data_IF_499697936859
#
_entry.id   IF_499697936859
#
_cell.length_a   1.000
_cell.length_b   1.000
_cell.length_c   1.000
_cell.angle_alpha   90.00
_cell.angle_beta   90.00
_cell.angle_gamma   90.00
#
_symmetry.space_group_name_H-M   'P 1'
#
loop_
_entity.id
_entity.type
_entity.pdbx_description
1 polymer ?
#
# COMPACT_ATOMS: atom_id res chain seq x y z
N UNK A 1 17.85 -8.86 -26.42
CA UNK A 1 17.93 -7.45 -25.24
C UNK A 1 18.97 -7.40 -24.47
N UNK A 2 20.21 -6.71 -24.30
CA UNK A 2 21.37 -7.10 -23.16
C UNK A 2 20.86 -7.29 -21.89
N UNK A 3 21.34 -8.54 -20.93
CA UNK A 3 20.74 -8.46 -19.70
C UNK A 3 21.01 -7.40 -18.56
N UNK A 4 20.36 -6.66 -18.52
CA UNK A 4 20.24 -5.62 -17.72
C UNK A 4 20.33 -5.36 -16.26
N UNK A 5 21.05 -6.60 -15.81
CA UNK A 5 20.82 -7.31 -14.47
C UNK A 5 21.50 -6.04 -13.49
N UNK A 6 22.44 -5.33 -13.24
CA UNK A 6 22.70 -4.53 -12.94
C UNK A 6 21.64 -3.41 -12.63
N UNK A 7 20.73 -2.73 -13.84
CA UNK A 7 20.41 -1.80 -13.49
C UNK A 7 18.81 -2.76 -12.33
N UNK A 8 18.33 -3.58 -12.51
CA UNK A 8 17.25 -4.70 -11.97
C UNK A 8 17.80 -4.27 -10.26
N UNK A 9 18.87 -4.56 -10.14
CA UNK A 9 19.31 -4.86 -8.61
C UNK A 9 19.80 -3.47 -8.25
N UNK A 10 20.61 -2.42 -9.08
CA UNK A 10 20.33 -0.91 -8.00
C UNK A 10 19.02 -0.44 -8.18
N UNK A 11 17.58 -0.83 -8.90
CA UNK A 11 16.21 -0.12 -9.01
C UNK A 11 15.68 -0.68 -7.47
N UNK A 12 15.75 -2.48 -7.66
CA UNK A 12 15.45 -2.83 -5.93
C UNK A 12 15.96 -2.51 -5.11
N UNK A 13 17.29 -2.21 -4.72
CA UNK A 13 17.86 -1.89 -4.05
C UNK A 13 17.58 -0.44 -3.70
N UNK A 14 17.65 0.26 -4.53
CA UNK A 14 17.11 1.92 -4.15
C UNK A 14 16.01 1.54 -3.39
N UNK A 15 14.94 1.03 -3.95
CA UNK A 15 13.22 0.82 -3.49
C UNK A 15 13.47 0.28 -2.25
N UNK A 16 13.40 -0.93 -1.55
CA UNK A 16 14.29 -1.29 -0.66
C UNK A 16 14.93 -0.10 0.02
N UNK A 17 15.29 0.90 0.00
CA UNK A 17 16.54 1.70 0.72
C UNK A 17 15.64 3.00 1.15
N UNK A 18 14.76 2.81 0.21
CA UNK A 18 13.52 4.30 0.42
C UNK A 18 12.76 4.16 1.54
N UNK A 19 12.49 2.64 1.27
CA UNK A 19 11.16 2.31 2.53
C UNK A 19 11.54 1.71 3.73
N UNK A 20 13.52 1.25 3.79
CA UNK A 20 13.66 1.14 5.44
C UNK A 20 14.34 3.02 5.61
N UNK A 21 14.46 3.59 4.98
CA UNK A 21 14.73 5.29 5.29
C UNK A 21 13.52 5.88 5.75
N UNK A 22 12.27 5.62 5.33
CA UNK A 22 10.61 6.18 5.29
C UNK A 22 10.47 5.13 6.82
N UNK A 23 10.84 3.99 7.12
CA UNK A 23 10.50 3.55 8.49
C UNK A 23 11.30 4.24 9.27
N UNK A 24 12.96 4.38 9.27
CA UNK A 24 13.26 4.94 10.05
C UNK A 24 12.79 6.41 10.61
N UNK A 25 12.60 7.38 9.35
CA UNK A 25 11.94 8.54 9.44
C UNK A 25 10.93 8.31 10.39
N UNK A 26 9.76 7.57 10.15
CA UNK A 26 8.67 7.18 11.11
C UNK A 26 8.63 6.29 12.61
N UNK A 27 9.72 5.88 12.99
CA UNK A 27 10.35 5.38 14.12
C UNK A 27 10.95 6.90 14.75
N UNK A 28 11.54 7.46 14.21
CA UNK A 28 12.51 9.42 14.81
C UNK A 28 11.03 10.09 15.37
N UNK A 29 10.30 9.91 14.12
CA UNK A 29 8.85 11.16 14.23
C UNK A 29 8.73 10.38 15.38
N UNK A 30 7.84 8.97 15.51
CA UNK A 30 7.04 8.96 16.41
C UNK A 30 8.00 8.71 17.99
N UNK A 31 9.24 8.51 18.15
CA UNK A 31 9.98 8.53 19.57
C UNK A 31 10.19 10.02 19.88
N UNK A 32 10.56 11.05 18.97
CA UNK A 32 10.37 12.43 19.47
C UNK A 32 8.96 13.00 19.95
N UNK A 33 7.99 12.04 19.33
CA UNK A 33 6.59 12.81 20.00
C UNK A 33 6.10 12.23 20.97
N UNK A 34 6.77 11.03 21.01
CA UNK A 34 6.49 10.13 22.73
C UNK A 34 7.23 10.95 24.41
N UNK A 35 8.27 11.72 23.64
CA UNK A 35 9.19 12.51 24.08
C UNK A 35 8.19 14.10 24.99
N UNK A 36 7.61 14.27 24.29
CA UNK A 36 6.53 15.73 24.38
C UNK A 36 5.73 15.39 25.92
N UNK A 37 5.28 14.16 25.94
CA UNK A 37 4.94 13.82 27.51
C UNK A 37 5.83 13.40 28.55
N UNK A 38 6.94 13.26 28.87
CA UNK A 38 7.82 13.09 29.52
C UNK A 38 8.47 14.90 30.44
N UNK A 39 7.85 14.84 31.63
CA UNK A 39 8.02 15.84 32.54
C UNK A 39 9.32 15.99 32.54
N UNK A 40 9.71 17.38 32.12
CA UNK A 40 10.68 18.06 32.40
C UNK A 40 10.91 17.69 34.14
N UNK A 41 12.29 17.12 34.62
CA UNK A 41 12.42 16.91 36.01
C UNK A 41 12.72 18.95 36.43
N UNK A 42 11.36 19.12 37.44
CA UNK A 42 11.39 20.13 38.45
C UNK A 42 9.33 20.58 38.48
N UNK A 43 9.22 20.40 40.01
CA UNK A 43 8.25 20.84 40.22
C UNK A 43 8.63 22.35 40.75
N UNK A 44 7.95 23.63 41.17
CA UNK A 44 6.78 23.42 41.40
C UNK A 44 6.25 24.70 41.23
N UNK A 45 4.85 25.39 41.70
CA UNK A 45 3.96 24.53 42.73
C UNK A 45 2.55 24.65 42.49
N UNK A 46 1.39 24.39 42.70
CA UNK A 46 0.05 24.10 42.89
C UNK A 46 -0.70 25.69 42.68
N UNK A 47 -1.38 25.66 41.49
CA UNK A 47 -2.56 26.92 41.52
C UNK A 47 -3.59 26.71 40.64
N UNK A 48 -4.88 26.30 41.14
CA UNK A 48 -6.31 25.95 40.86
C UNK A 48 -6.34 26.58 39.68
N UNK A 49 -6.91 24.97 38.74
CA UNK A 49 -8.00 25.56 37.52
C UNK A 49 -7.87 26.83 37.00
N UNK A 50 -7.56 26.48 35.65
CA UNK A 50 -8.31 26.78 34.38
C UNK A 50 -8.07 25.14 33.73
N UNK A 51 -9.26 24.27 33.83
CA UNK A 51 -9.73 23.29 32.76
C UNK A 51 -10.01 23.65 31.71
N UNK A 52 -8.64 23.40 30.77
CA UNK A 52 -8.80 24.18 29.99
C UNK A 52 -9.54 23.53 28.82
N UNK A 53 -10.30 23.98 28.60
CA UNK A 53 -11.44 22.89 27.27
C UNK A 53 -10.56 21.92 26.25
N UNK A 54 -10.21 21.23 27.05
CA UNK A 54 -9.86 19.58 25.70
C UNK A 54 -10.78 20.51 24.59
N UNK A 55 -10.74 21.25 23.14
CA UNK A 55 -11.22 21.35 22.29
C UNK A 55 -11.19 20.30 21.78
N UNK A 56 -12.99 19.55 21.89
CA UNK A 56 -13.26 18.49 21.26
C UNK A 56 -12.58 19.60 19.92
N UNK A 57 -12.41 18.26 19.09
CA UNK A 57 -11.55 18.64 17.30
C UNK A 57 -12.88 18.85 16.70
N UNK A 58 -13.03 19.99 16.19
CA UNK A 58 -14.22 20.47 15.53
C UNK A 58 -14.70 19.27 14.85
N UNK A 59 -15.86 19.56 14.70
CA UNK A 59 -16.87 18.37 13.69
C UNK A 59 -16.27 18.87 12.40
N UNK A 60 -15.94 18.19 11.74
CA UNK A 60 -15.14 17.79 10.24
C UNK A 60 -15.95 19.01 9.68
N UNK A 61 -15.50 19.98 9.58
CA UNK A 61 -15.99 21.56 9.06
C UNK A 61 -15.37 22.11 7.60
N UNK A 62 -14.18 21.17 6.97
CA UNK A 62 -13.42 21.17 6.83
C UNK A 62 -13.23 20.37 5.18
N UNK A 63 -14.92 21.02 4.22
CA UNK A 63 -15.28 20.27 2.94
C UNK A 63 -14.28 19.74 2.42
N UNK A 64 -13.17 19.97 1.94
CA UNK A 64 -11.95 19.52 1.27
C UNK A 64 -11.38 18.28 2.10
N UNK A 65 -11.37 18.28 3.27
CA UNK A 65 -11.29 16.76 3.51
C UNK A 65 -12.16 16.17 3.35
N UNK A 66 -12.99 15.78 3.40
CA UNK A 66 -14.51 15.23 3.36
C UNK A 66 -14.29 14.88 1.91
N UNK A 67 -14.01 15.56 1.37
CA UNK A 67 -13.86 15.28 -0.40
C UNK A 67 -13.06 14.25 -0.83
N UNK A 68 -11.56 14.65 -0.44
CA UNK A 68 -10.65 13.90 -0.19
C UNK A 68 -10.95 12.07 -0.21
N UNK A 69 -11.49 12.30 0.80
CA UNK A 69 -11.64 10.88 1.33
C UNK A 69 -12.65 10.53 0.97
N UNK A 70 -13.61 11.19 0.46
CA UNK A 70 -15.40 10.40 -0.41
C UNK A 70 -14.06 10.32 -2.16
N UNK A 71 -12.93 10.69 -2.68
CA UNK A 71 -12.04 10.33 -3.62
C UNK A 71 -11.59 8.90 -3.48
N UNK A 72 -11.01 8.86 -2.45
CA UNK A 72 -10.46 7.90 -2.00
C UNK A 72 -11.23 6.88 -2.09
N UNK A 73 -12.05 6.92 -1.12
CA UNK A 73 -12.96 5.38 -1.30
C UNK A 73 -13.99 5.61 -2.76
N UNK A 74 -14.57 6.11 -3.09
CA UNK A 74 -15.25 5.97 -4.67
C UNK A 74 -14.80 6.33 -5.52
N UNK A 75 -13.77 6.49 -5.84
CA UNK A 75 -12.66 6.63 -7.60
C UNK A 75 -11.43 6.09 -6.97
N UNK A 76 -10.58 6.33 -6.49
CA UNK A 76 -9.19 5.28 -5.92
C UNK A 76 -9.87 4.40 -5.99
N UNK A 77 -10.32 3.55 -4.97
CA UNK A 77 -10.57 2.57 -4.87
C UNK A 77 -11.16 1.18 -6.17
N UNK A 78 -12.26 2.22 -6.47
CA UNK A 78 -13.23 1.24 -7.21
C UNK A 78 -12.20 1.59 -8.75
N UNK A 79 -11.57 2.48 -9.14
CA UNK A 79 -10.17 2.38 -10.21
C UNK A 79 -9.27 1.22 -9.99
N UNK A 80 -8.68 1.26 -8.69
CA UNK A 80 -8.09 0.63 -8.87
C UNK A 80 -8.47 -1.30 -8.84
N UNK A 81 -9.30 -1.52 -8.14
CA UNK A 81 -10.41 -2.95 -8.11
C UNK A 81 -10.21 -3.41 -9.60
N UNK A 82 -11.22 -2.19 -10.62
CA UNK A 82 -10.86 -2.65 -11.63
C UNK A 82 -9.80 -2.83 -12.65
N UNK A 83 -8.87 -1.94 -11.97
CA UNK A 83 -7.40 -2.28 -12.96
C UNK A 83 -7.00 -3.85 -12.58
N UNK A 84 -7.12 -4.53 -11.26
CA UNK A 84 -6.43 -6.10 -10.85
C UNK A 84 -7.19 -7.01 -11.56
N UNK A 85 -9.09 -6.40 -11.59
CA UNK A 85 -9.17 -7.62 -12.10
C UNK A 85 -9.52 -7.62 -13.79
N UNK A 86 -8.85 -6.42 -14.27
CA UNK A 86 -8.48 -6.41 -15.96
C UNK A 86 -7.14 -7.08 -16.27
N UNK A 87 -5.94 -6.73 -14.92
CA UNK A 87 -4.91 -7.66 -15.27
C UNK A 87 -5.09 -8.97 -15.23
N UNK A 88 -5.55 -9.56 -13.99
CA UNK A 88 -5.69 -11.26 -14.31
C UNK A 88 -6.83 -11.43 -15.52
N UNK A 89 -7.95 -10.66 -15.81
CA UNK A 89 -8.22 -11.15 -17.59
C UNK A 89 -7.07 -10.89 -18.36
N UNK A 90 -6.19 -9.51 -18.97
CA UNK A 90 -4.88 -10.23 -19.22
C UNK A 90 -4.54 -11.33 -19.22
N UNK A 91 -3.67 -11.53 -18.02
CA UNK A 91 -3.40 -13.11 -17.80
C UNK A 91 -4.12 -14.10 -18.30
N UNK A 92 -5.24 -14.38 -17.70
CA UNK A 92 -5.93 -15.01 -18.94
C UNK A 92 -5.89 -15.33 -20.24
N UNK A 93 -6.36 -14.50 -20.64
CA UNK A 93 -6.32 -14.27 -22.11
C UNK A 93 -4.41 -14.66 -22.65
N UNK A 94 -3.81 -14.22 -22.14
CA UNK A 94 -2.05 -14.51 -22.53
C UNK A 94 -1.79 -15.87 -22.24
N UNK A 95 -2.56 -16.79 -21.38
CA UNK A 95 -2.28 -18.35 -21.33
C UNK A 95 -1.11 -17.90 -20.31
N UNK A 96 -1.38 -17.78 -19.30
CA UNK A 96 -0.06 -17.58 -18.04
C UNK A 96 0.24 -19.19 -17.29
N UNK A 97 -0.81 -19.84 -17.11
CA UNK A 97 -0.74 -21.05 -17.07
C UNK A 97 0.09 -22.27 -17.56
N UNK A 98 0.53 -21.62 -19.21
CA UNK A 98 1.26 -22.47 -19.95
C UNK A 98 2.62 -21.83 -20.39
N UNK A 99 2.88 -20.41 -19.92
CA UNK A 99 3.77 -19.50 -20.08
C UNK A 99 4.80 -19.26 -18.96
N UNK A 100 4.28 -18.38 -17.91
CA UNK A 100 4.90 -17.64 -16.98
C UNK A 100 4.47 -18.90 -15.64
N UNK A 101 3.54 -18.87 -16.16
CA UNK A 101 2.65 -19.87 -14.31
C UNK A 101 2.51 -19.32 -12.92
N UNK A 102 2.50 -20.51 -11.98
CA UNK A 102 2.32 -20.14 -10.59
C UNK A 102 3.56 -18.97 -10.60
N UNK A 103 4.90 -18.92 -10.81
CA UNK A 103 5.56 -18.30 -10.43
C UNK A 103 5.23 -16.97 -10.59
N UNK A 104 4.48 -16.28 -11.32
CA UNK A 104 4.02 -15.36 -11.15
C UNK A 104 2.85 -14.39 -11.07
N UNK A 105 1.93 -15.70 -11.21
CA UNK A 105 0.71 -15.95 -10.45
C UNK A 105 0.93 -15.34 -8.58
N UNK A 106 2.56 -16.10 -8.05
CA UNK A 106 2.95 -16.13 -6.50
C UNK A 106 3.25 -14.75 -6.53
N UNK A 107 3.66 -14.08 -7.52
CA UNK A 107 4.29 -12.90 -7.38
C UNK A 107 3.32 -11.74 -7.17
N UNK A 108 2.04 -12.10 -7.75
CA UNK A 108 0.73 -11.12 -7.43
C UNK A 108 0.47 -11.16 -6.64
N UNK A 109 0.10 -12.55 -5.77
CA UNK A 109 -0.61 -12.83 -4.45
C UNK A 109 0.89 -11.88 -3.45
N UNK A 110 1.84 -12.05 -3.96
CA UNK A 110 2.82 -11.22 -2.90
C UNK A 110 2.84 -9.91 -2.37
N UNK A 111 2.22 -9.24 -3.69
CA UNK A 111 1.86 -8.08 -4.31
C UNK A 111 1.03 -7.43 -3.74
N UNK A 112 -0.68 -8.47 -4.07
CA UNK A 112 -1.44 -8.37 -3.24
C UNK A 112 -1.77 -7.86 -1.44
N UNK A 113 -0.44 -8.88 -1.21
CA UNK A 113 -0.35 -8.83 0.34
C UNK A 113 0.02 -8.04 0.86
N UNK A 114 1.36 -7.38 0.34
CA UNK A 114 1.93 -6.31 0.49
C UNK A 114 1.12 -4.54 0.42
N UNK A 115 -0.20 -5.03 -0.58
CA UNK A 115 -0.95 -3.78 -0.41
C UNK A 115 -2.29 -3.77 0.39
N UNK A 116 -2.56 -5.11 1.17
CA UNK A 116 -3.49 -5.11 1.57
C UNK A 116 -2.96 -5.06 3.16
N UNK A 117 -1.59 -5.26 3.54
CA UNK A 117 -1.30 -4.81 4.89
C UNK A 117 -1.58 -2.99 5.17
N UNK A 118 -1.35 -2.43 4.24
CA UNK A 118 -1.38 -0.54 3.98
C UNK A 118 -3.43 -0.06 3.83
N UNK A 119 -3.41 -0.89 3.21
CA UNK A 119 -4.97 -1.07 3.34
C UNK A 119 -5.47 -0.90 4.47
N UNK A 120 -5.19 -2.30 5.28
CA UNK A 120 -5.92 -2.88 6.59
C UNK A 120 -5.54 -1.48 7.84
N UNK A 121 -3.91 -0.74 7.47
CA UNK A 121 -3.58 0.23 8.78
C UNK A 121 -4.56 1.25 8.32
N UNK A 122 -4.48 1.87 7.01
CA UNK A 122 -5.57 2.52 6.69
C UNK A 122 -6.51 2.73 6.57
N UNK A 123 -7.56 1.49 6.96
CA UNK A 123 -9.20 1.16 7.06
C UNK A 123 -9.57 1.45 8.79
N UNK A 124 -8.12 0.72 9.55
CA UNK A 124 -9.12 0.29 10.72
C UNK A 124 -7.98 1.22 11.62
N UNK A 125 -6.81 1.34 11.65
CA UNK A 125 -6.03 2.42 12.28
C UNK A 125 -5.90 3.61 12.47
N UNK A 126 -5.93 4.34 13.40
CA UNK A 126 -4.88 5.97 13.24
C UNK A 126 -3.92 5.99 12.50
N UNK A 127 -4.14 7.08 11.88
CA UNK A 127 -2.73 7.21 10.91
C UNK A 127 -2.31 8.20 11.48
N UNK A 128 -1.49 7.98 12.54
CA UNK A 128 -0.32 8.83 12.93
C UNK A 128 1.04 8.36 12.23
N UNK A 129 2.11 9.09 12.58
CA UNK A 129 3.49 9.27 12.01
C UNK A 129 4.11 7.75 11.76
N UNK A 130 4.19 6.42 12.39
CA UNK A 130 4.16 5.24 12.05
C UNK A 130 3.98 4.37 10.73
N UNK A 131 2.31 4.80 11.21
CA UNK A 131 0.79 4.55 9.92
C UNK A 131 1.31 4.56 8.68
N UNK A 132 1.17 6.36 8.44
CA UNK A 132 1.74 6.95 7.62
C UNK A 132 2.85 6.43 6.48
N UNK A 133 3.96 6.28 7.78
CA UNK A 133 5.71 5.55 7.09
C UNK A 133 5.39 3.98 6.73
N UNK A 134 4.81 3.35 7.32
CA UNK A 134 4.26 1.70 6.89
C UNK A 134 3.52 1.96 5.37
N UNK A 135 3.12 2.77 5.62
CA UNK A 135 2.08 2.99 4.11
C UNK A 135 3.08 3.30 3.05
N UNK A 136 3.73 4.30 3.08
CA UNK A 136 4.64 5.00 2.12
C UNK A 136 5.73 3.79 1.88
N UNK A 137 6.22 2.91 3.15
CA UNK A 137 7.83 2.20 2.76
C UNK A 137 6.90 1.02 2.26
N UNK A 138 5.46 0.22 2.64
CA UNK A 138 4.94 -0.82 1.67
C UNK A 138 4.69 -0.31 0.59
N UNK A 139 4.48 1.06 -0.04
CA UNK A 139 4.78 1.40 -1.43
C UNK A 139 6.03 1.02 -2.77
N UNK A 140 7.00 1.76 -1.40
CA UNK A 140 8.45 1.51 -1.76
C UNK A 140 8.50 -0.47 -1.66
N UNK A 141 8.19 -0.83 -1.16
CA UNK A 141 8.37 -2.34 -1.66
C UNK A 141 7.71 -3.01 -2.72
N UNK A 142 6.36 -2.76 -2.61
CA UNK A 142 5.98 -3.05 -3.59
C UNK A 142 6.07 -2.97 -4.89
N UNK A 143 6.84 -1.36 -5.45
CA UNK A 143 7.27 -1.16 -6.75
C UNK A 143 8.76 -2.36 -7.02
N UNK A 144 9.66 -2.47 -5.69
CA UNK A 144 10.33 -3.57 -6.06
C UNK A 144 9.89 -4.69 -6.40
N UNK A 145 8.99 -5.43 -5.82
CA UNK A 145 7.95 -6.43 -6.18
C UNK A 145 7.50 -6.42 -7.56
N UNK A 146 6.85 -4.95 -8.17
CA UNK A 146 6.26 -5.41 -9.30
C UNK A 146 7.49 -5.15 -10.44
N UNK A 147 8.36 -4.26 -10.17
CA UNK A 147 9.90 -4.63 -11.29
C UNK A 147 10.37 -5.65 -11.21
N UNK A 148 10.28 -7.12 -10.07
CA UNK A 148 10.70 -8.69 -10.30
C UNK A 148 9.71 -8.69 -10.80
N UNK A 149 8.15 -8.51 -10.95
CA UNK A 149 7.37 -9.22 -11.35
C UNK A 149 7.40 -9.59 -13.27
N UNK A 150 7.52 -7.76 -13.43
CA UNK A 150 7.62 -7.47 -15.28
C UNK A 150 9.04 -8.09 -15.33
N UNK A 151 9.84 -8.02 -14.88
CA UNK A 151 11.07 -8.91 -14.83
C UNK A 151 11.23 -10.03 -15.13
N UNK A 152 10.59 -10.76 -14.68
CA UNK A 152 10.24 -12.56 -14.80
C UNK A 152 9.50 -12.66 -16.06
N UNK A 153 8.33 -11.41 -16.09
CA UNK A 153 7.43 -11.79 -16.98
C UNK A 153 8.03 -11.69 -18.56
N UNK A 154 8.65 -10.68 -18.89
CA UNK A 154 9.36 -10.44 -19.63
C UNK A 154 9.87 -10.97 -20.65
N UNK A 155 10.79 -12.25 -19.52
CA UNK A 155 11.66 -13.52 -20.42
C UNK A 155 11.07 -14.75 -20.36
N UNK A 156 9.64 -14.58 -20.58
CA UNK A 156 8.98 -15.84 -20.52
C UNK A 156 7.61 -15.47 -21.62
N UNK A 157 7.10 -14.48 -21.53
CA UNK A 157 5.76 -14.24 -22.70
C UNK A 157 6.01 -12.84 -23.07
N UNK A 158 5.48 -11.99 -24.13
CA UNK A 158 5.12 -10.92 -24.56
C UNK A 158 4.15 -9.99 -23.48
N UNK A 159 4.19 -9.35 -23.08
CA UNK A 159 3.84 -8.63 -22.39
C UNK A 159 2.84 -7.73 -23.03
N UNK A 160 1.16 -7.44 -23.34
CA UNK A 160 0.81 -6.64 -24.36
C UNK A 160 0.63 -5.30 -24.00
N UNK A 161 0.47 -4.72 -24.70
CA UNK A 161 0.06 -3.08 -25.10
C UNK A 161 -0.84 -2.55 -23.91
N UNK A 162 -2.11 -3.64 -23.69
CA UNK A 162 -3.03 -3.34 -23.08
C UNK A 162 -2.68 -3.63 -21.45
N UNK A 163 -1.85 -4.67 -21.55
CA UNK A 163 -1.50 -4.98 -20.46
C UNK A 163 -0.49 -4.12 -19.62
N UNK A 164 0.24 -3.36 -20.26
CA UNK A 164 1.39 -2.10 -19.61
C UNK A 164 0.84 -1.20 -19.95
N UNK A 165 -0.89 -0.78 -19.78
CA UNK A 165 -1.63 0.39 -19.83
C UNK A 165 -2.19 -0.21 -18.19
N UNK A 166 -2.60 -1.59 -18.42
CA UNK A 166 -3.11 -1.32 -17.12
C UNK A 166 -2.16 -1.80 -15.64
N UNK A 167 -0.58 -2.56 -15.92
CA UNK A 167 0.36 -2.27 -15.16
C UNK A 167 0.27 -0.55 -15.08
N UNK A 168 0.61 0.34 -15.34
CA UNK A 168 0.18 1.84 -15.23
C UNK A 168 -0.85 2.25 -14.16
N UNK A 169 -1.62 1.58 -14.63
CA UNK A 169 -2.48 2.17 -13.10
C UNK A 169 -2.42 1.56 -11.69
N UNK A 170 -2.13 0.29 -11.54
CA UNK A 170 -1.66 -0.45 -10.59
C UNK A 170 -0.57 0.13 -10.52
N UNK A 171 0.11 0.77 -10.93
CA UNK A 171 1.33 1.93 -9.85
C UNK A 171 1.03 3.16 -9.62
N UNK A 172 0.25 3.56 -10.44
CA UNK A 172 -0.23 4.92 -10.30
C UNK A 172 -1.09 5.18 -9.09
N UNK A 173 -2.39 4.42 -9.04
CA UNK A 173 -3.66 4.23 -8.08
C UNK A 173 -2.85 4.10 -6.51
N UNK A 174 -2.48 3.27 -6.52
CA UNK A 174 -1.73 3.25 -5.17
C UNK A 174 -0.87 4.38 -4.77
N UNK A 175 -0.17 5.42 -5.51
CA UNK A 175 0.83 6.03 -5.56
C UNK A 175 -0.35 7.18 -4.76
N UNK A 176 -1.49 7.54 -5.57
CA UNK A 176 -2.46 8.87 -5.62
C UNK A 176 -3.37 8.45 -4.28
N UNK A 177 -3.11 7.42 -3.55
CA UNK A 177 -3.87 7.00 -2.78
C UNK A 177 -3.04 7.55 -1.57
N UNK A 178 -1.63 7.04 -1.29
CA UNK A 178 -0.57 7.06 -0.81
C UNK A 178 -0.49 8.85 -0.24
N UNK A 179 -0.43 9.49 -1.38
CA UNK A 179 -0.30 10.99 -1.89
C UNK A 179 -1.62 11.56 -1.55
N UNK A 180 -2.46 10.99 -1.18
CA UNK A 180 -3.94 12.00 -0.59
C UNK A 180 -3.72 11.44 0.71
N UNK A 181 -3.48 10.61 1.00
CA UNK A 181 -3.70 10.37 2.50
C UNK A 181 -2.22 11.09 3.27
N UNK A 182 -1.31 10.84 2.42
CA UNK A 182 -0.35 12.46 3.29
C UNK A 182 -0.81 13.13 3.50
N UNK A 183 -1.90 14.16 2.15
CA UNK A 183 -1.86 14.98 1.94
C UNK A 183 -2.68 15.63 3.51
N UNK A 184 -4.26 14.77 3.19
CA UNK A 184 -5.15 14.41 4.66
C UNK A 184 -4.24 14.44 5.58
N UNK A 185 -2.94 14.20 6.19
CA UNK A 185 -2.33 13.60 7.44
C UNK A 185 -0.80 14.61 7.47
N UNK A 186 -0.52 15.64 6.64
CA UNK A 186 0.32 16.13 6.41
C UNK A 186 0.96 17.29 7.50
N UNK A 187 0.33 17.64 8.55
CA UNK A 187 1.33 17.03 9.91
C UNK A 187 2.34 16.19 9.99
N UNK A 188 1.60 15.12 9.96
CA UNK A 188 3.01 13.62 9.91
C UNK A 188 3.59 13.79 9.03
N UNK A 189 3.44 13.83 8.11
CA UNK A 189 4.42 14.47 6.72
C UNK A 189 5.79 15.12 7.68
N UNK A 190 5.31 16.44 7.98
CA UNK A 190 6.01 17.38 8.41
C UNK A 190 6.65 16.99 9.34
N UNK A 191 6.65 15.53 10.23
CA UNK A 191 7.21 15.32 11.55
C UNK A 191 7.85 14.08 11.00
N UNK A 192 7.75 13.15 9.73
CA UNK A 192 8.37 12.52 9.04
C UNK A 192 10.11 13.19 8.48
N UNK A 193 9.49 14.59 7.60
CA UNK A 193 10.58 15.56 7.02
C UNK A 193 11.85 15.86 8.03
N UNK A 194 11.14 15.50 9.77
CA UNK A 194 12.10 16.04 10.60
C UNK A 194 11.78 17.49 11.00
N UNK A 195 10.87 18.50 10.20
CA UNK A 195 10.46 19.72 10.23
C UNK A 195 9.81 20.15 11.25
N UNK A 196 8.87 19.22 12.21
CA UNK A 196 7.99 19.64 12.82
C UNK A 196 7.90 18.21 14.28
N UNK A 197 7.93 18.62 15.71
CA UNK A 197 7.72 16.96 16.51
C UNK A 197 6.04 17.52 16.68
N UNK A 198 6.03 15.75 16.65
CA UNK A 198 4.22 15.83 16.79
C UNK A 198 3.91 15.28 17.30
N UNK A 199 2.67 15.42 18.58
CA UNK A 199 2.80 14.47 20.02
C UNK A 199 2.07 13.13 19.13
N UNK A 200 3.00 11.83 19.66
CA UNK A 200 2.70 10.88 19.23
C UNK A 200 1.82 9.71 20.16
N UNK A 201 1.15 9.14 19.48
CA UNK A 201 0.19 8.12 20.49
C UNK A 201 0.53 6.52 20.18
N UNK A 202 0.48 5.80 21.05
CA UNK A 202 0.18 4.35 20.65
C UNK A 202 -0.37 4.16 19.82
N UNK A 203 -0.18 2.79 18.59
CA UNK A 203 -1.08 2.12 17.72
C UNK A 203 -2.62 2.03 18.39
N UNK A 204 -3.96 2.44 17.76
CA UNK A 204 -4.64 2.63 18.09
C UNK A 204 -5.87 2.27 17.07
N UNK A 205 -7.23 1.89 17.12
CA UNK A 205 -8.35 2.13 16.17
C UNK A 205 -8.49 3.69 15.74
N UNK A 206 -8.97 3.76 14.81
CA UNK A 206 -9.80 4.94 14.46
C UNK A 206 -10.62 5.29 15.39
N UNK A 207 -10.80 6.66 16.10
CA UNK A 207 -11.94 7.57 16.56
C UNK A 207 -12.68 7.37 15.91
N UNK A 208 -12.93 7.73 14.72
CA UNK A 208 -14.02 8.20 14.11
C UNK A 208 -13.33 7.30 12.67
N UNK A 209 -14.22 5.44 12.65
CA UNK A 209 -14.24 4.63 11.34
C UNK A 209 -14.82 4.86 10.43
N UNK A 210 -14.56 4.87 8.71
CA UNK A 210 -15.57 5.26 7.38
C UNK A 210 -17.01 4.57 7.44
N UNK A 211 -17.51 3.73 8.88
CA UNK A 211 -18.49 3.35 8.95
C UNK A 211 -18.38 1.66 8.45
N UNK A 212 -19.14 0.66 9.77
CA UNK A 212 -18.86 -0.50 9.30
C UNK A 212 -19.23 -0.64 7.99
N UNK A 213 -20.72 -0.48 7.59
CA UNK A 213 -21.08 -0.98 5.98
C UNK A 213 -20.29 -0.53 4.74
N UNK A 214 -19.46 0.83 4.86
CA UNK A 214 -18.23 0.81 4.29
C UNK A 214 -17.14 -0.08 4.51
N UNK A 215 -16.72 -0.18 5.26
CA UNK A 215 -15.41 -1.15 5.52
C UNK A 215 -15.99 -2.78 5.16
N UNK A 216 -16.70 -3.59 5.26
CA UNK A 216 -17.26 -4.75 4.67
C UNK A 216 -17.54 -5.04 3.48
N UNK A 217 -17.78 -3.52 2.76
CA UNK A 217 -18.13 -3.53 1.74
C UNK A 217 -17.33 -3.39 0.99
N UNK A 218 -16.01 -2.44 1.01
CA UNK A 218 -14.83 -2.50 0.59
C UNK A 218 -13.97 -3.59 0.37
N UNK A 219 -13.83 -4.39 1.76
CA UNK A 219 -13.45 -5.85 1.87
C UNK A 219 -14.01 -6.97 1.01
N UNK A 220 -15.52 -6.50 1.25
CA UNK A 220 -16.05 -7.55 0.25
C UNK A 220 -15.49 -7.44 -1.44
N UNK A 221 -15.64 -6.12 -1.42
CA UNK A 221 -15.35 -5.96 -2.95
C UNK A 221 -13.84 -6.12 -3.04
N UNK A 222 -12.95 -6.26 -2.58
CA UNK A 222 -11.71 -6.47 -2.66
C UNK A 222 -11.34 -7.71 -3.03
N UNK A 223 -11.95 -8.56 -2.17
CA UNK A 223 -12.27 -10.10 -1.66
C UNK A 223 -12.70 -10.77 -3.15
N UNK A 224 -13.81 -10.13 -3.72
CA UNK A 224 -14.26 -10.49 -4.71
C UNK A 224 -13.42 -10.25 -6.50
N UNK A 225 -12.98 -8.98 -6.17
CA UNK A 225 -12.71 -8.40 -7.37
C UNK A 225 -11.34 -8.69 -7.56
N UNK A 226 -10.36 -8.77 -6.08
CA UNK A 226 -8.60 -9.00 -6.29
C UNK A 226 -8.52 -10.44 -6.04
N UNK A 227 -8.93 -10.92 -4.75
CA UNK A 227 -8.67 -11.91 -3.89
C UNK A 227 -9.07 -13.18 -4.65
N UNK A 228 -10.58 -13.20 -5.37
CA UNK A 228 -10.66 -14.45 -6.06
C UNK A 228 -10.28 -14.81 -6.82
N UNK A 229 -10.06 -13.43 -8.28
CA UNK A 229 -9.64 -13.75 -9.31
C UNK A 229 -7.91 -14.48 -9.18
N UNK A 230 -7.18 -14.04 -8.88
CA UNK A 230 -5.67 -14.63 -8.55
C UNK A 230 -6.05 -15.63 -8.02
N UNK A 231 -6.73 -16.30 -6.74
CA UNK A 231 -6.88 -17.83 -6.83
C UNK A 231 -7.42 -19.00 -7.60
N UNK A 232 -8.43 -18.37 -8.13
CA UNK A 232 -8.84 -18.97 -9.49
C UNK A 232 -7.49 -19.16 -10.59
N UNK A 233 -6.71 -17.81 -10.64
CA UNK A 233 -5.26 -18.22 -11.65
C UNK A 233 -4.29 -18.99 -11.00
N UNK A 234 -4.32 -19.03 -9.51
CA UNK A 234 -3.03 -19.79 -8.79
C UNK A 234 -4.00 -21.14 -9.03
N UNK A 235 -5.12 -21.56 -8.97
CA UNK A 235 -5.71 -23.27 -9.13
C UNK A 235 -5.35 -23.19 -10.69
N UNK A 236 -5.84 -22.57 -11.89
CA UNK A 236 -5.47 -22.82 -12.89
C UNK A 236 -4.07 -22.79 -13.08
N UNK A 237 -3.25 -22.43 -12.98
CA UNK A 237 -1.59 -22.67 -12.88
C UNK A 237 -1.08 -23.98 -12.87
N UNK A 238 -1.95 -24.26 -11.10
CA UNK A 238 -1.26 -25.21 -10.47
C UNK A 238 -1.91 -26.83 -11.02
N UNK A 239 -3.27 -26.70 -11.61
CA UNK A 239 -3.69 -27.67 -12.37
C UNK A 239 -2.82 -27.91 -14.16
N UNK A 240 -2.34 -27.50 -14.63
CA UNK A 240 -2.06 -26.88 -15.97
C UNK A 240 -0.24 -27.28 -15.66
N UNK A 241 0.61 -27.31 -14.61
CA UNK A 241 1.44 -27.70 -14.29
C UNK A 241 1.36 -27.82 -12.48
N UNK A 242 1.23 -29.29 -12.43
CA UNK A 242 1.01 -29.68 -10.81
C UNK A 242 2.68 -29.93 -10.62
N UNK A 243 3.05 -29.17 -9.23
CA UNK A 243 4.49 -29.58 -8.50
C UNK A 243 5.20 -28.47 -8.88
N UNK A 244 5.17 -27.51 -9.98
CA UNK A 244 5.62 -26.62 -10.70
C UNK A 244 5.74 -25.07 -10.74
N UNK A 245 6.64 -24.01 -10.64
CA UNK A 245 6.40 -23.01 -9.96
C UNK A 245 6.28 -22.57 -11.63
N UNK A 246 7.01 -23.23 -12.88
CA UNK A 246 7.50 -22.17 -13.96
C UNK A 246 7.36 -23.65 -14.60
N UNK A 247 6.49 -23.24 -15.97
CA UNK A 247 5.95 -24.07 -16.98
C UNK A 247 7.84 -24.33 -17.84
N UNK A 248 7.17 -25.99 -18.27
CA UNK A 248 8.86 -26.36 -19.03
C UNK A 248 8.82 -25.26 -20.24
N UNK A 249 10.17 -24.68 -20.41
CA UNK A 249 10.56 -24.29 -21.88
C UNK A 249 10.13 -25.14 -22.46
N UNK A 250 9.22 -24.77 -23.70
CA UNK A 250 9.25 -25.30 -24.98
C UNK A 250 7.56 -25.82 -25.57
N UNK A 251 6.27 -25.16 -25.26
CA UNK A 251 5.16 -25.12 -25.71
C UNK A 251 5.27 -24.21 -26.48
N UNK A 252 5.32 -23.83 -28.07
CA UNK A 252 5.24 -22.96 -28.74
C UNK A 252 3.45 -22.75 -28.99
N UNK A 253 3.00 -21.55 -28.57
CA UNK A 253 1.72 -20.97 -28.80
C UNK A 253 1.44 -20.87 -30.61
#
# INVERSE_FOLDING_TARGET
MMENRTFLRYYASTMLCAGAVTLGAGFIAWWRGRRIDEPATADPPATMSAKRPVEDEPEETDTTRHVARRVIQYFVIPVWLASGLTDWWCHRRTDIEHTTGLKETGIHLLMLGEAAFPVLAGLFLEIDAPVLSFMIASFFVHEATAMWDVSYAVTRREVQPMEQHVHSFLEMVPLLAVALIAVLHWPQVQALLGRKVIRSRPLRMKRVPLGLPYALGALGMMAVFEVLPYCEEALRDWKANPGRLTPPAGQPV
#
